data_IF_261361513383
#
_entry.id   IF_261361513383
#
_cell.length_a   1.000
_cell.length_b   1.000
_cell.length_c   1.000
_cell.angle_alpha   90.00
_cell.angle_beta   90.00
_cell.angle_gamma   90.00
#
_symmetry.space_group_name_H-M   'P 1'
#
loop_
_entity.id
_entity.type
_entity.pdbx_description
1 polymer ?
#
# COMPACT_ATOMS: atom_id res chain seq x y z
N UNK A 1 20.56 -23.25 28.81
CA UNK A 1 21.12 -22.86 29.98
C UNK A 1 21.14 -21.55 30.24
N UNK A 2 20.66 -20.86 31.40
CA UNK A 2 20.70 -18.88 30.84
C UNK A 2 19.31 -18.69 29.95
N UNK A 3 18.64 -18.76 31.22
CA UNK A 3 17.75 -17.58 31.93
C UNK A 3 17.02 -16.56 31.02
N UNK A 4 15.69 -16.74 31.13
CA UNK A 4 14.76 -15.89 32.39
C UNK A 4 15.03 -14.29 32.32
N UNK A 5 14.03 -13.48 31.83
CA UNK A 5 13.96 -11.98 32.96
C UNK A 5 12.44 -11.94 32.37
N UNK A 6 11.64 -11.40 33.28
CA UNK A 6 10.27 -10.93 32.96
C UNK A 6 10.66 -9.24 33.22
N UNK A 7 10.12 -8.42 32.71
CA UNK A 7 10.05 -7.11 33.54
C UNK A 7 8.43 -6.72 32.83
N UNK A 8 7.47 -6.59 34.06
CA UNK A 8 6.04 -6.22 33.90
C UNK A 8 6.71 -4.81 34.62
N UNK A 9 6.02 -3.96 34.78
CA UNK A 9 6.08 -2.18 34.78
C UNK A 9 4.38 -1.53 34.67
N UNK A 10 3.09 -1.85 35.22
CA UNK A 10 2.14 -0.93 35.39
C UNK A 10 2.92 0.28 35.58
N UNK A 11 2.01 1.17 35.53
CA UNK A 11 2.08 2.74 35.53
C UNK A 11 1.27 3.55 35.01
N UNK A 12 -0.08 4.00 36.06
CA UNK A 12 -1.09 4.60 35.64
C UNK A 12 -0.77 6.57 35.97
N UNK A 13 -0.91 7.15 35.11
CA UNK A 13 -1.45 8.11 35.76
C UNK A 13 -2.79 8.94 34.69
N UNK A 14 -3.53 9.23 35.76
CA UNK A 14 -4.67 9.64 35.22
C UNK A 14 -4.21 11.69 35.45
N UNK A 15 -4.32 12.69 34.43
CA UNK A 15 -4.45 14.06 34.46
C UNK A 15 -5.52 14.30 33.61
N UNK A 16 -7.18 14.54 34.17
CA UNK A 16 -8.09 15.57 33.81
C UNK A 16 -7.47 17.22 33.81
N UNK A 17 -8.73 17.99 33.55
CA UNK A 17 -8.38 19.51 33.44
C UNK A 17 -8.17 20.03 31.80
N UNK A 18 -9.05 21.08 31.60
CA UNK A 18 -10.24 22.02 31.61
C UNK A 18 -11.02 22.72 30.64
N UNK A 19 -11.91 22.98 30.47
CA UNK A 19 -12.53 24.10 29.67
C UNK A 19 -12.49 24.92 30.01
N UNK A 20 -12.32 25.95 28.95
CA UNK A 20 -12.73 27.30 29.04
C UNK A 20 -12.47 27.95 27.67
N UNK A 21 -13.80 28.61 27.94
CA UNK A 21 -13.78 29.83 26.70
C UNK A 21 -14.48 31.22 27.15
N UNK A 22 -13.95 31.73 27.03
CA UNK A 22 -14.53 33.62 26.47
C UNK A 22 -14.29 34.15 25.32
N UNK A 23 -14.67 35.07 24.98
CA UNK A 23 -15.47 35.43 24.73
C UNK A 23 -15.76 36.53 23.44
N UNK A 24 -17.45 37.28 23.37
CA UNK A 24 -17.45 37.92 22.34
C UNK A 24 -17.12 39.28 22.38
N UNK A 25 -16.94 40.07 21.74
CA UNK A 25 -17.25 41.46 21.30
C UNK A 25 -17.44 42.14 20.00
N UNK A 26 -18.25 43.27 21.15
CA UNK A 26 -19.41 43.79 20.50
C UNK A 26 -18.86 45.28 19.38
N UNK A 27 -19.49 45.40 18.64
CA UNK A 27 -19.16 47.13 18.03
C UNK A 27 -19.44 48.45 19.08
N UNK A 28 -19.43 49.26 18.62
CA UNK A 28 -20.33 50.31 18.45
C UNK A 28 -20.24 51.16 17.00
N UNK A 29 -20.93 51.52 16.81
CA UNK A 29 -21.91 52.66 15.25
C UNK A 29 -21.01 53.69 15.91
N UNK A 30 -20.48 54.80 15.04
CA UNK A 30 -20.39 55.95 15.18
C UNK A 30 -21.07 56.45 13.94
N UNK A 31 -22.03 57.51 14.22
CA UNK A 31 -22.85 58.71 13.40
C UNK A 31 -22.06 59.84 12.84
N UNK A 32 -23.15 60.06 11.72
CA UNK A 32 -22.55 61.00 10.69
C UNK A 32 -23.61 62.18 10.13
N UNK A 33 -25.33 62.22 10.04
CA UNK A 33 -26.03 63.23 9.20
C UNK A 33 -25.61 64.90 9.00
N UNK A 34 -25.18 65.01 8.12
CA UNK A 34 -25.18 66.44 7.73
C UNK A 34 -25.60 67.07 6.05
N UNK A 35 -26.65 67.67 6.46
CA UNK A 35 -27.29 68.47 5.01
C UNK A 35 -26.40 70.23 5.42
N UNK A 36 -26.34 70.65 4.52
CA UNK A 36 -25.99 71.69 4.27
C UNK A 36 -26.25 72.10 2.30
N UNK A 37 -26.93 73.23 2.21
CA UNK A 37 -27.60 73.54 0.81
C UNK A 37 -26.48 74.52 -0.22
N UNK A 38 -27.04 74.80 -1.66
CA UNK A 38 -27.23 75.67 -2.38
C UNK A 38 -26.08 76.60 -2.10
N UNK A 39 -25.47 78.09 -2.98
CA UNK A 39 -25.52 78.27 -4.19
C UNK A 39 -24.52 79.14 -4.52
N UNK A 40 -24.33 79.94 -5.65
CA UNK A 40 -23.94 79.19 -7.53
C UNK A 40 -22.63 79.58 -7.94
N UNK A 41 -22.52 78.91 -9.53
CA UNK A 41 -21.74 80.05 -10.17
C UNK A 41 -20.44 80.73 -10.17
N UNK A 42 -19.29 79.94 -10.93
CA UNK A 42 -18.61 80.91 -11.65
C UNK A 42 -17.83 79.90 -12.41
N UNK A 43 -17.51 80.51 -13.26
CA UNK A 43 -16.45 79.82 -14.38
C UNK A 43 -17.10 80.64 -15.83
N UNK A 44 -15.34 80.41 -16.63
CA UNK A 44 -14.52 80.07 -16.95
C UNK A 44 -12.77 80.35 -17.00
N UNK A 45 -11.62 79.61 -16.73
CA UNK A 45 -10.99 79.44 -17.72
C UNK A 45 -10.21 78.40 -17.73
N UNK A 46 -9.80 77.47 -18.69
CA UNK A 46 -8.58 76.10 -18.51
C UNK A 46 -7.30 76.50 -19.74
N UNK A 47 -6.78 75.88 -18.36
CA UNK A 47 -5.90 75.65 -19.79
C UNK A 47 -5.81 73.73 -20.16
N UNK A 48 -5.48 73.58 -21.56
CA UNK A 48 -5.70 71.98 -21.59
C UNK A 48 -4.67 70.99 -21.20
N UNK A 49 -5.24 70.23 -20.32
CA UNK A 49 -4.40 68.92 -19.94
C UNK A 49 -4.77 67.81 -20.69
N UNK A 50 -4.10 66.73 -21.28
CA UNK A 50 -4.00 66.01 -22.43
C UNK A 50 -4.93 65.16 -21.87
N UNK A 51 -5.86 64.43 -22.30
CA UNK A 51 -6.97 63.65 -22.02
C UNK A 51 -6.18 62.55 -22.41
N UNK A 52 -5.55 61.13 -21.47
CA UNK A 52 -5.62 60.19 -21.65
C UNK A 52 -6.62 59.94 -21.22
N UNK A 53 -7.21 59.07 -22.41
CA UNK A 53 -8.59 58.19 -22.40
C UNK A 53 -8.67 57.45 -21.50
N UNK A 54 -9.58 57.72 -20.35
CA UNK A 54 -10.09 57.20 -18.75
C UNK A 54 -10.60 56.07 -19.14
N UNK A 55 -10.43 55.12 -18.99
CA UNK A 55 -10.82 53.40 -18.62
C UNK A 55 -12.00 53.83 -17.82
N UNK A 56 -13.45 53.31 -18.52
CA UNK A 56 -14.90 53.60 -18.06
C UNK A 56 -14.73 52.66 -16.32
N UNK A 57 -15.90 53.06 -15.84
CA UNK A 57 -15.79 52.45 -14.53
C UNK A 57 -16.67 51.11 -15.03
N UNK A 58 -17.08 50.43 -15.91
CA UNK A 58 -17.53 49.76 -16.77
C UNK A 58 -16.52 48.45 -16.73
N UNK A 59 -15.42 48.86 -17.38
CA UNK A 59 -13.99 47.56 -17.66
C UNK A 59 -13.42 47.80 -16.35
N UNK A 60 -13.35 48.37 -15.09
CA UNK A 60 -12.85 48.16 -14.49
C UNK A 60 -13.28 47.19 -13.46
N UNK A 61 -14.94 47.25 -13.61
CA UNK A 61 -15.87 46.31 -12.57
C UNK A 61 -16.05 45.32 -13.65
N UNK A 62 -15.83 44.79 -15.17
CA UNK A 62 -15.24 43.97 -15.49
C UNK A 62 -13.87 42.78 -15.38
N UNK A 63 -13.19 43.85 -15.17
CA UNK A 63 -11.88 43.00 -15.13
C UNK A 63 -11.73 42.28 -13.64
N UNK A 64 -12.66 43.18 -12.53
CA UNK A 64 -12.56 42.85 -10.77
C UNK A 64 -13.29 41.57 -10.91
N UNK A 65 -14.15 41.46 -11.80
CA UNK A 65 -15.12 39.99 -12.15
C UNK A 65 -14.72 38.65 -12.63
N UNK A 66 -13.50 38.55 -13.66
CA UNK A 66 -12.36 37.42 -14.28
C UNK A 66 -12.22 36.98 -12.81
N UNK A 67 -12.69 35.80 -13.07
CA UNK A 67 -12.17 34.55 -12.10
C UNK A 67 -10.97 34.07 -12.52
N UNK A 68 -9.73 34.08 -11.97
CA UNK A 68 -8.40 33.70 -12.33
C UNK A 68 -8.85 32.54 -13.04
N UNK A 69 -7.78 32.51 -14.33
CA UNK A 69 -7.72 31.48 -14.67
C UNK A 69 -7.03 30.01 -14.18
N UNK A 70 -7.76 28.96 -14.70
CA UNK A 70 -7.49 27.69 -14.19
C UNK A 70 -6.10 27.57 -13.96
N UNK A 71 -5.21 26.62 -13.57
CA UNK A 71 -4.02 26.59 -13.32
C UNK A 71 -3.56 25.89 -14.27
N UNK A 72 -2.50 26.15 -15.33
CA UNK A 72 -1.62 25.14 -16.45
C UNK A 72 -1.32 23.97 -15.86
N UNK A 73 -1.39 22.82 -16.48
CA UNK A 73 -0.97 21.59 -16.79
C UNK A 73 0.88 21.56 -16.30
N UNK A 74 1.57 22.67 -16.93
CA UNK A 74 3.22 23.03 -16.35
C UNK A 74 2.95 23.90 -15.05
N UNK A 75 2.28 24.66 -14.32
CA UNK A 75 1.94 25.24 -13.36
C UNK A 75 1.34 23.56 -12.14
N UNK A 76 0.45 23.28 -12.41
CA UNK A 76 0.54 21.71 -11.73
C UNK A 76 1.23 21.19 -11.56
N UNK A 77 2.03 20.67 -12.51
CA UNK A 77 3.11 20.28 -12.34
C UNK A 77 4.72 20.28 -11.31
N UNK A 78 4.64 22.36 -11.11
CA UNK A 78 5.67 22.60 -11.04
C UNK A 78 5.48 22.72 -9.40
N UNK A 79 3.85 22.87 -9.07
CA UNK A 79 3.32 22.78 -7.76
C UNK A 79 3.38 21.82 -6.71
N UNK A 80 2.96 20.64 -7.51
CA UNK A 80 3.06 19.37 -7.30
C UNK A 80 4.50 19.18 -7.11
N UNK A 81 5.42 18.85 -7.87
CA UNK A 81 7.03 19.15 -7.77
C UNK A 81 6.95 19.43 -6.23
N UNK A 82 7.04 20.78 -5.95
CA UNK A 82 7.38 21.24 -4.56
C UNK A 82 6.93 20.66 -3.63
N UNK A 83 5.97 20.45 -3.42
CA UNK A 83 5.21 19.60 -2.75
C UNK A 83 5.30 18.22 -2.13
N UNK A 84 6.23 17.01 -3.11
CA UNK A 84 6.63 15.81 -3.49
C UNK A 84 7.91 16.29 -2.65
N UNK A 85 8.55 17.29 -3.18
CA UNK A 85 10.00 17.44 -2.49
C UNK A 85 9.86 17.54 -0.98
N UNK A 86 9.23 18.13 -0.43
CA UNK A 86 8.71 18.81 0.76
C UNK A 86 8.03 17.83 1.64
N UNK A 87 7.46 16.93 0.88
CA UNK A 87 6.94 15.47 1.98
C UNK A 87 7.94 14.89 1.68
N UNK A 88 9.50 14.88 0.93
CA UNK A 88 10.84 14.40 1.13
C UNK A 88 10.16 12.66 0.55
N UNK A 89 9.01 12.45 -0.39
CA UNK A 89 8.85 11.62 -1.83
C UNK A 89 9.59 11.67 -2.50
N UNK A 90 10.22 10.83 -2.98
CA UNK A 90 11.26 10.39 -3.94
C UNK A 90 10.67 10.66 -5.71
N UNK A 91 9.93 11.59 -5.68
CA UNK A 91 8.66 11.59 -7.18
C UNK A 91 9.13 12.88 -8.20
N UNK A 92 9.98 12.28 -9.17
CA UNK A 92 9.66 13.39 -10.30
C UNK A 92 8.53 12.88 -11.43
N UNK A 93 7.58 14.68 -10.95
CA UNK A 93 6.34 14.60 -11.31
C UNK A 93 6.65 14.93 -13.02
N UNK A 94 5.57 14.19 -13.55
CA UNK A 94 5.64 13.80 -15.19
C UNK A 94 4.04 14.63 -15.36
N UNK A 95 3.48 14.42 -14.48
CA UNK A 95 1.66 14.96 -14.94
C UNK A 95 1.24 15.27 -13.54
N UNK A 96 0.39 15.84 -13.15
CA UNK A 96 -0.34 16.46 -12.53
C UNK A 96 -1.74 17.38 -12.57
N UNK A 97 -2.81 17.05 -11.80
CA UNK A 97 -3.85 17.56 -11.78
C UNK A 97 -4.14 18.34 -10.21
N UNK A 98 -4.82 18.95 -10.68
CA UNK A 98 -5.48 20.04 -9.35
C UNK A 98 -6.79 19.45 -8.50
N UNK A 99 -6.42 19.14 -7.64
CA UNK A 99 -7.70 18.29 -6.92
C UNK A 99 -8.87 19.84 -6.17
N UNK A 100 -8.52 20.44 -5.88
CA UNK A 100 -9.04 21.67 -5.36
C UNK A 100 -8.37 22.09 -4.05
N UNK A 101 -8.97 22.48 -2.95
CA UNK A 101 -8.96 23.34 -1.85
C UNK A 101 -9.33 21.92 -0.49
N UNK A 102 -8.41 21.70 -0.04
CA UNK A 102 -8.91 20.67 1.04
C UNK A 102 -9.23 21.75 2.41
N UNK A 103 -10.38 21.14 3.06
CA UNK A 103 -10.82 21.96 4.13
C UNK A 103 -10.11 23.11 4.64
N UNK A 104 -8.88 23.04 5.47
CA UNK A 104 -8.04 23.93 5.78
C UNK A 104 -7.54 25.12 4.64
N UNK A 105 -7.69 24.84 3.56
CA UNK A 105 -7.33 26.09 2.42
C UNK A 105 -6.06 24.93 1.60
N UNK A 106 -5.37 24.31 2.18
CA UNK A 106 -4.50 23.75 1.39
C UNK A 106 -4.62 22.98 0.06
N UNK A 107 -4.03 23.39 -0.87
CA UNK A 107 -3.90 23.06 -2.09
C UNK A 107 -3.49 21.42 -2.38
N UNK A 108 -4.67 20.94 -2.98
CA UNK A 108 -4.56 19.44 -3.42
C UNK A 108 -4.07 19.16 -4.90
N UNK A 109 -3.31 17.99 -5.32
CA UNK A 109 -3.04 17.52 -5.96
C UNK A 109 -3.21 16.13 -6.57
N UNK A 110 -3.42 15.39 -7.67
CA UNK A 110 -2.61 14.05 -7.80
C UNK A 110 -1.77 14.31 -8.70
N UNK A 111 -0.58 13.63 -8.43
CA UNK A 111 0.75 13.70 -9.20
C UNK A 111 1.29 11.74 -9.79
N UNK A 112 1.84 12.15 -11.00
CA UNK A 112 2.56 10.56 -11.51
C UNK A 112 4.03 11.40 -11.78
N UNK A 113 4.33 10.22 -11.00
CA UNK A 113 5.85 10.18 -10.92
C UNK A 113 6.27 9.25 -12.43
N UNK A 114 7.35 9.70 -12.64
CA UNK A 114 8.13 8.89 -13.69
C UNK A 114 8.31 7.88 -13.26
N UNK A 115 8.76 7.32 -11.83
CA UNK A 115 9.31 6.33 -11.50
C UNK A 115 8.45 5.44 -10.32
N UNK A 116 8.16 4.37 -9.95
CA UNK A 116 7.18 4.09 -8.60
C UNK A 116 5.58 4.69 -8.59
N UNK A 117 4.93 4.42 -7.85
CA UNK A 117 3.66 5.03 -7.39
C UNK A 117 2.95 6.68 -7.96
N UNK A 118 1.82 7.09 -8.04
CA UNK A 118 1.47 8.43 -7.89
C UNK A 118 1.62 8.57 -6.56
N UNK A 119 0.80 9.72 -6.05
CA UNK A 119 0.88 10.55 -4.83
C UNK A 119 -0.75 11.14 -5.39
N UNK A 120 -1.71 11.37 -4.24
CA UNK A 120 -1.95 12.88 -3.47
C UNK A 120 -1.26 13.54 -2.73
N UNK A 121 -0.79 15.08 -3.44
CA UNK A 121 -0.19 15.48 -2.82
C UNK A 121 -1.07 16.61 -1.85
N UNK A 122 -0.48 16.92 -0.26
CA UNK A 122 -1.52 18.61 0.03
C UNK A 122 -0.44 19.41 0.05
N UNK A 123 -0.62 20.33 0.10
CA UNK A 123 0.08 21.57 0.53
C UNK A 123 0.13 22.34 2.12
N UNK A 124 -0.58 21.42 3.11
CA UNK A 124 -0.35 21.48 4.04
C UNK A 124 1.08 21.54 5.44
N UNK A 125 0.77 22.07 6.07
CA UNK A 125 1.78 21.65 7.47
C UNK A 125 1.51 20.65 8.31
N UNK A 126 2.47 19.80 8.57
CA UNK A 126 3.22 19.30 7.98
C UNK A 126 3.02 19.14 6.32
N UNK A 127 3.48 19.11 5.42
CA UNK A 127 3.41 18.48 3.66
C UNK A 127 2.87 16.86 3.93
N UNK A 128 1.51 16.86 3.02
CA UNK A 128 1.44 15.24 3.05
C UNK A 128 1.57 14.90 1.45
N UNK A 129 1.80 13.57 1.28
CA UNK A 129 1.63 12.98 0.04
C UNK A 129 1.15 11.25 0.65
N UNK A 130 0.37 11.28 -0.05
CA UNK A 130 -0.70 9.87 0.38
C UNK A 130 -0.34 8.62 -1.03
N UNK A 131 0.51 7.38 -1.04
CA UNK A 131 0.86 7.10 -2.39
C UNK A 131 -0.69 6.22 -2.72
N UNK A 132 -0.74 6.25 -3.91
CA UNK A 132 -2.22 5.97 -4.88
C UNK A 132 -2.15 4.45 -4.14
N UNK A 133 -1.01 3.54 -4.24
CA UNK A 133 -1.03 1.38 -4.57
C UNK A 133 -1.80 1.65 -2.96
N UNK A 134 -1.34 2.67 -1.69
CA UNK A 134 -1.77 2.28 -0.49
C UNK A 134 -3.11 2.48 -0.83
N UNK A 135 -3.65 3.65 -1.26
CA UNK A 135 -5.12 4.13 -0.94
C UNK A 135 -5.98 3.21 -1.68
N UNK A 136 -5.55 2.29 -2.74
CA UNK A 136 -6.31 1.44 -3.84
C UNK A 136 -6.59 0.21 -2.81
N UNK A 137 -4.79 -0.19 -2.32
CA UNK A 137 -5.37 -1.22 -1.43
C UNK A 137 -6.13 -1.11 -0.15
N UNK A 138 -6.30 -0.14 0.49
CA UNK A 138 -6.67 0.25 1.76
C UNK A 138 -8.30 0.47 1.21
N UNK A 139 -8.59 1.20 0.16
CA UNK A 139 -9.63 0.97 -0.03
C UNK A 139 -10.74 -0.23 -0.80
N UNK A 140 -9.86 -1.33 -1.17
CA UNK A 140 -10.50 -2.97 -1.51
C UNK A 140 -10.64 -3.75 -0.26
N UNK A 141 -9.87 -3.66 1.01
CA UNK A 141 -9.40 -4.10 1.99
C UNK A 141 -11.21 -3.36 2.97
N UNK A 142 -11.59 -2.27 2.40
CA UNK A 142 -12.51 -1.83 3.27
C UNK A 142 -13.97 -2.59 2.63
N UNK A 143 -13.92 -2.41 1.04
CA UNK A 143 -15.28 -2.40 0.58
C UNK A 143 -15.08 -4.16 0.53
N UNK A 144 -14.14 -4.99 0.96
CA UNK A 144 -14.49 -6.55 1.07
C UNK A 144 -14.90 -6.40 2.34
N UNK A 145 -15.08 -5.59 3.41
CA UNK A 145 -15.69 -5.99 4.48
C UNK A 145 -17.03 -5.07 4.69
N UNK A 146 -17.49 -3.83 3.95
CA UNK A 146 -18.34 -3.00 3.74
C UNK A 146 -18.81 -2.72 1.86
N UNK A 147 -18.84 -3.55 0.91
CA UNK A 147 -19.08 -2.95 -0.13
C UNK A 147 -19.54 -1.55 -0.15
N UNK A 148 -20.18 -0.48 0.49
CA UNK A 148 -20.87 0.50 0.60
C UNK A 148 -19.59 1.30 0.99
N UNK A 149 -18.45 1.09 1.91
CA UNK A 149 -17.53 2.14 2.65
C UNK A 149 -17.37 3.17 1.82
N UNK A 150 -17.08 3.80 2.45
CA UNK A 150 -16.76 5.67 1.99
C UNK A 150 -15.19 5.11 2.25
N UNK A 151 -14.47 5.26 1.12
CA UNK A 151 -13.18 5.07 1.07
C UNK A 151 -12.80 6.41 0.80
N UNK A 152 -13.06 7.67 0.94
CA UNK A 152 -12.78 8.28 0.29
C UNK A 152 -12.07 9.00 -0.73
N UNK A 153 -11.02 9.90 -0.63
CA UNK A 153 -10.52 10.45 -1.90
C UNK A 153 -9.35 9.18 -2.46
N UNK A 154 -9.44 9.19 -3.90
CA UNK A 154 -9.17 8.00 -4.55
C UNK A 154 -8.11 8.81 -5.65
N UNK A 155 -7.24 8.29 -6.25
CA UNK A 155 -6.56 8.69 -7.27
C UNK A 155 -7.64 8.49 -8.76
N UNK A 156 -7.20 8.80 -9.66
CA UNK A 156 -8.40 8.94 -10.65
C UNK A 156 -7.52 9.06 -11.89
N UNK A 157 -5.69 9.47 -12.53
CA UNK A 157 -4.98 9.43 -13.40
C UNK A 157 -4.87 8.38 -13.58
N UNK A 158 -5.31 7.05 -14.46
CA UNK A 158 -4.46 5.73 -15.34
C UNK A 158 -3.58 5.53 -14.78
N UNK A 159 -2.54 6.23 -15.20
CA UNK A 159 -1.02 5.83 -14.94
C UNK A 159 -0.73 5.05 -13.40
N UNK A 160 -2.17 6.13 -12.78
CA UNK A 160 -1.60 5.89 -10.88
C UNK A 160 -2.70 4.56 -10.55
N UNK A 161 -3.54 4.42 -11.16
CA UNK A 161 -4.27 2.98 -11.43
C UNK A 161 -3.54 1.99 -11.47
N UNK A 162 -2.66 1.90 -12.45
CA UNK A 162 -1.98 0.86 -12.83
C UNK A 162 -0.89 0.12 -11.68
N UNK A 163 -1.80 -0.03 -10.36
CA UNK A 163 -1.04 -0.82 -9.26
C UNK A 163 -0.15 -1.96 -9.54
N UNK A 164 -0.65 -2.78 -10.62
CA UNK A 164 -0.24 -4.09 -11.14
C UNK A 164 1.82 -3.50 -11.81
N UNK A 165 1.30 -2.51 -12.23
CA UNK A 165 2.41 -1.85 -13.19
C UNK A 165 3.58 -1.55 -11.64
N UNK A 166 3.37 -1.11 -10.89
CA UNK A 166 4.26 -0.70 -9.51
C UNK A 166 4.90 -1.83 -9.15
N UNK A 167 3.70 -2.55 -8.27
CA UNK A 167 3.92 -3.70 -7.84
C UNK A 167 5.09 -4.37 -8.43
N UNK A 168 5.02 -5.07 -9.61
CA UNK A 168 5.86 -5.92 -10.62
C UNK A 168 7.18 -5.17 -10.22
N UNK A 169 7.56 -3.75 -10.29
CA UNK A 169 8.98 -2.96 -10.27
C UNK A 169 9.64 -3.46 -8.52
N UNK A 170 8.73 -3.51 -7.62
CA UNK A 170 8.99 -4.11 -6.40
C UNK A 170 9.58 -4.86 -6.47
N UNK A 171 8.48 -6.47 -7.02
CA UNK A 171 8.89 -7.52 -6.72
C UNK A 171 10.25 -7.90 -7.94
N UNK A 172 10.39 -7.33 -8.69
CA UNK A 172 11.63 -7.46 -9.80
C UNK A 172 12.58 -6.83 -8.79
N UNK A 173 13.13 -6.08 -7.88
CA UNK A 173 13.84 -5.65 -7.30
C UNK A 173 14.17 -5.92 -5.97
N UNK A 174 13.05 -6.81 -5.63
CA UNK A 174 12.85 -7.98 -4.52
C UNK A 174 13.68 -8.94 -5.30
N UNK A 175 14.00 -9.65 -6.63
CA UNK A 175 14.44 -10.85 -7.12
C UNK A 175 13.46 -11.59 -7.74
N UNK A 176 11.88 -11.08 -8.12
CA UNK A 176 11.11 -11.99 -8.22
C UNK A 176 10.77 -11.89 -9.85
N UNK A 177 11.39 -13.19 -10.24
CA UNK A 177 10.98 -13.26 -11.93
C UNK A 177 9.63 -13.82 -12.34
N UNK A 178 8.71 -13.77 -12.07
CA UNK A 178 7.17 -14.37 -12.62
C UNK A 178 6.70 -13.23 -12.80
N UNK A 179 6.06 -13.52 -14.58
CA UNK A 179 5.20 -12.92 -14.64
C UNK A 179 4.05 -12.48 -13.77
N UNK A 180 3.98 -11.52 -12.99
CA UNK A 180 2.92 -10.40 -12.04
C UNK A 180 1.69 -10.09 -13.08
N UNK A 181 0.65 -11.08 -12.66
CA UNK A 181 -0.76 -10.65 -13.28
C UNK A 181 -1.93 -9.77 -12.14
N UNK A 182 -1.66 -10.11 -10.49
CA UNK A 182 -2.34 -9.77 -10.07
C UNK A 182 -1.47 -8.88 -8.74
N UNK A 183 -1.45 -7.79 -8.58
CA UNK A 183 -1.23 -7.24 -7.27
C UNK A 183 -1.62 -5.98 -6.48
N UNK A 184 -1.51 -6.37 -5.10
CA UNK A 184 -1.94 -4.98 -4.16
C UNK A 184 -1.29 -4.63 -2.83
N UNK A 185 -1.60 -3.74 -2.72
CA UNK A 185 -0.82 -3.15 -0.92
C UNK A 185 -2.20 -4.22 -0.02
N UNK A 186 -1.79 -5.02 1.19
CA UNK A 186 -2.18 -5.37 1.76
C UNK A 186 -2.43 -5.01 3.15
N UNK A 187 -1.38 -4.00 3.74
CA UNK A 187 -1.52 -3.55 4.45
C UNK A 187 0.03 -3.21 5.19
N UNK A 188 -0.17 -3.47 6.69
CA UNK A 188 1.23 -3.17 7.41
C UNK A 188 1.83 -4.58 8.23
N UNK A 189 2.69 -4.93 8.22
CA UNK A 189 3.38 -5.78 9.37
C UNK A 189 3.18 -5.37 10.64
N UNK A 190 3.23 -6.55 11.64
CA UNK A 190 3.38 -5.80 13.03
C UNK A 190 4.33 -5.10 13.25
N UNK A 191 5.18 -4.63 13.19
CA UNK A 191 6.28 -3.88 12.57
C UNK A 191 6.29 -2.82 11.71
N UNK A 192 5.21 -2.67 11.40
CA UNK A 192 4.73 -1.12 10.35
C UNK A 192 5.24 -1.16 9.22
N UNK A 193 5.88 -2.56 8.81
CA UNK A 193 6.16 -2.40 7.34
C UNK A 193 5.19 -2.35 6.35
N UNK A 194 5.35 -2.09 5.17
CA UNK A 194 3.97 -1.87 4.38
C UNK A 194 4.42 -3.74 4.01
N UNK A 195 3.36 -3.96 3.50
CA UNK A 195 3.20 -5.49 2.25
C UNK A 195 2.28 -5.54 1.24
N UNK A 196 2.98 -5.73 0.23
CA UNK A 196 2.27 -5.88 -0.98
C UNK A 196 1.93 -7.35 -1.33
N UNK A 197 1.09 -8.07 -1.95
CA UNK A 197 0.74 -9.16 -2.54
C UNK A 197 0.68 -9.18 -3.90
N UNK A 198 1.23 -10.07 -4.06
CA UNK A 198 2.11 -9.97 -6.23
C UNK A 198 1.67 -11.71 -5.84
N UNK A 199 0.27 -12.12 -7.02
CA UNK A 199 0.02 -13.02 -8.04
C UNK A 199 0.86 -13.26 -9.40
N UNK A 200 1.13 -14.31 -9.70
CA UNK A 200 2.23 -14.46 -11.06
C UNK A 200 1.48 -15.74 -11.64
N UNK A 201 1.58 -15.54 -12.56
CA UNK A 201 0.42 -15.99 -13.37
C UNK A 201 0.97 -17.83 -13.67
N UNK A 202 0.52 -18.82 -13.00
CA UNK A 202 0.71 -20.10 -13.12
C UNK A 202 1.86 -20.57 -12.43
N UNK A 203 2.47 -19.95 -11.09
CA UNK A 203 2.97 -20.29 -10.38
C UNK A 203 2.96 -19.57 -9.02
N UNK A 204 2.81 -19.58 -7.42
CA UNK A 204 2.62 -19.15 -6.58
C UNK A 204 3.25 -18.09 -6.35
N UNK A 205 2.48 -17.49 -5.85
CA UNK A 205 2.15 -16.06 -5.46
C UNK A 205 3.66 -15.33 -4.32
N UNK A 206 3.34 -14.03 -3.84
CA UNK A 206 4.33 -13.46 -2.75
C UNK A 206 3.75 -12.68 -2.06
N UNK A 207 4.48 -12.62 -1.15
CA UNK A 207 4.28 -11.23 -0.23
C UNK A 207 5.67 -10.71 0.29
N UNK A 208 5.81 -9.41 -0.20
CA UNK A 208 6.79 -8.43 -0.04
C UNK A 208 6.58 -7.23 0.98
N UNK A 209 7.16 -7.63 1.74
CA UNK A 209 7.57 -6.60 3.25
C UNK A 209 8.57 -5.86 2.64
N UNK A 210 8.27 -4.44 3.11
CA UNK A 210 9.17 -3.34 2.86
C UNK A 210 9.91 -3.06 4.14
N UNK A 211 11.21 -3.55 4.31
CA UNK A 211 12.04 -3.38 5.60
C UNK A 211 13.13 -2.91 5.20
N UNK A 212 12.92 -0.98 5.78
CA UNK A 212 14.10 -0.24 5.22
C UNK A 212 14.28 0.02 3.63
N UNK A 213 15.53 -0.05 3.16
CA UNK A 213 15.40 0.05 1.60
C UNK A 213 15.27 -1.47 1.42
N UNK A 214 15.43 -2.88 1.83
CA UNK A 214 15.30 -3.82 1.68
C UNK A 214 14.09 -4.74 1.57
N UNK A 215 13.94 -5.79 0.79
CA UNK A 215 12.50 -6.40 0.30
C UNK A 215 12.81 -7.79 1.34
N UNK A 216 11.90 -8.27 2.57
CA UNK A 216 11.60 -9.66 2.53
C UNK A 216 10.28 -10.03 1.89
N UNK A 217 10.72 -11.29 1.52
CA UNK A 217 10.11 -11.87 0.03
C UNK A 217 9.53 -13.19 1.01
N UNK A 218 8.22 -13.46 1.30
CA UNK A 218 7.58 -14.83 1.47
C UNK A 218 6.28 -15.36 0.55
N UNK A 219 6.91 -16.57 0.14
CA UNK A 219 6.32 -16.97 -0.56
C UNK A 219 4.40 -17.40 0.14
N UNK A 220 3.26 -17.39 -0.99
CA UNK A 220 2.37 -17.80 -0.57
C UNK A 220 1.97 -18.85 0.07
N UNK A 221 2.55 -19.73 -0.66
CA UNK A 221 2.32 -21.73 0.24
C UNK A 221 3.07 -21.74 1.69
N UNK A 222 4.23 -20.65 1.84
CA UNK A 222 4.60 -20.12 3.28
C UNK A 222 3.47 -19.61 4.22
N UNK A 223 3.05 -18.30 3.50
CA UNK A 223 2.27 -17.46 4.15
C UNK A 223 0.40 -18.23 4.84
N UNK A 224 0.35 -18.88 3.98
CA UNK A 224 -0.87 -19.85 4.16
C UNK A 224 -0.76 -20.49 4.99
N UNK A 225 0.40 -20.93 5.99
CA UNK A 225 0.66 -21.99 6.69
C UNK A 225 0.61 -21.14 7.95
N UNK A 226 0.72 -19.89 8.29
CA UNK A 226 0.88 -19.25 9.51
C UNK A 226 -0.74 -18.01 9.60
N UNK A 227 -1.67 -18.78 8.99
CA UNK A 227 -2.87 -18.47 9.45
C UNK A 227 -3.38 -17.03 8.44
N UNK A 228 -2.37 -16.72 7.67
CA UNK A 228 -2.65 -15.53 7.03
C UNK A 228 -3.17 -15.82 5.72
N UNK A 229 -3.52 -15.11 4.45
CA UNK A 229 -4.46 -15.35 3.58
C UNK A 229 -3.63 -14.34 2.30
N UNK A 230 -3.31 -15.43 1.29
CA UNK A 230 -2.81 -14.98 -0.34
C UNK A 230 -4.23 -14.82 -0.92
N UNK A 231 -4.42 -13.83 -1.59
CA UNK A 231 -5.67 -13.48 -2.08
C UNK A 231 -5.31 -13.98 -4.14
N UNK A 232 -3.97 -13.98 -4.33
CA UNK A 232 -3.48 -14.21 -5.70
C UNK A 232 -2.46 -15.05 -5.97
N UNK A 233 -2.84 -15.82 -5.61
CA UNK A 233 -2.53 -17.80 -5.29
C UNK A 233 -3.45 -18.50 -5.15
N UNK A 234 -3.49 -19.05 -6.12
CA UNK A 234 -4.29 -20.45 -5.96
C UNK A 234 -3.40 -21.88 -5.87
N UNK A 235 -4.63 -22.92 -5.53
CA UNK A 235 -4.19 -24.12 -5.16
C UNK A 235 -2.97 -24.66 -6.47
N UNK A 236 -3.60 -25.11 -7.57
CA UNK A 236 -3.13 -24.99 -8.85
C UNK A 236 -1.45 -24.42 -8.75
N UNK A 237 -1.81 -22.81 -8.98
CA UNK A 237 -0.15 -22.38 -9.15
C UNK A 237 0.89 -22.76 -8.08
N UNK A 238 0.23 -23.18 -6.84
CA UNK A 238 1.20 -23.56 -5.35
C UNK A 238 1.55 -25.47 -6.13
N UNK A 239 0.79 -25.88 -6.42
CA UNK A 239 1.02 -27.50 -7.34
C UNK A 239 2.30 -27.50 -7.99
N UNK A 240 1.48 -26.33 -9.37
CA UNK A 240 3.01 -25.89 -10.54
C UNK A 240 4.30 -26.07 -10.08
N UNK A 241 4.24 -24.82 -8.96
CA UNK A 241 5.37 -24.56 -8.39
C UNK A 241 6.34 -25.65 -8.16
N UNK A 242 5.45 -26.46 -7.08
CA UNK A 242 6.04 -27.79 -6.50
C UNK A 242 6.55 -28.52 -7.17
N UNK A 243 6.08 -28.99 -8.62
CA UNK A 243 6.02 -29.60 -9.53
C UNK A 243 7.18 -29.71 -10.03
N UNK A 244 7.26 -28.12 -10.41
CA UNK A 244 8.88 -27.33 -11.34
C UNK A 244 9.56 -27.42 -10.12
N UNK A 245 10.17 -27.73 -9.23
CA UNK A 245 11.00 -28.03 -8.19
C UNK A 245 11.70 -29.47 -7.78
N UNK A 246 10.46 -30.03 -8.22
CA UNK A 246 10.54 -31.73 -8.10
C UNK A 246 10.71 -32.12 -9.10
N UNK A 247 11.11 -31.42 -10.28
CA UNK A 247 11.40 -31.94 -11.88
C UNK A 247 13.10 -32.38 -11.54
N UNK A 248 13.31 -33.07 -11.87
CA UNK A 248 14.49 -34.00 -11.87
C UNK A 248 15.16 -34.68 -10.49
N UNK A 249 14.27 -34.80 -10.01
CA UNK A 249 14.53 -35.36 -8.80
C UNK A 249 13.93 -37.04 -8.76
N UNK A 250 13.71 -37.59 -7.57
CA UNK A 250 13.09 -38.68 -7.54
C UNK A 250 11.69 -38.86 -7.25
N UNK A 251 11.30 -37.75 -6.73
CA UNK A 251 9.61 -37.37 -6.43
C UNK A 251 9.43 -36.44 -7.22
N UNK A 252 9.66 -36.64 -8.59
CA UNK A 252 9.77 -36.13 -9.72
C UNK A 252 8.32 -37.06 -10.52
N UNK A 253 8.36 -38.37 -9.90
CA UNK A 253 7.11 -39.48 -10.60
C UNK A 253 6.10 -39.11 -9.65
N UNK A 254 5.94 -38.34 -8.16
CA UNK A 254 4.68 -37.72 -8.13
C UNK A 254 4.09 -36.99 -8.94
N UNK A 255 2.80 -37.23 -8.98
CA UNK A 255 1.54 -36.52 -9.45
C UNK A 255 1.43 -35.51 -8.46
N UNK A 256 1.94 -34.75 -8.25
CA UNK A 256 1.52 -33.78 -7.20
C UNK A 256 0.03 -33.41 -7.57
N UNK A 257 -0.65 -33.39 -6.10
CA UNK A 257 -2.41 -32.82 -6.25
C UNK A 257 -2.27 -31.76 -5.00
N UNK A 258 -1.55 -31.47 -4.61
CA UNK A 258 -1.06 -30.90 -3.19
C UNK A 258 -0.38 -30.80 -2.49
N UNK A 259 0.33 -29.35 -2.27
CA UNK A 259 1.20 -29.75 -1.35
C UNK A 259 1.18 -28.78 -0.29
N UNK A 260 2.29 -29.05 0.76
CA UNK A 260 2.56 -27.87 2.26
C UNK A 260 3.51 -28.15 2.67
N UNK A 261 3.64 -26.70 3.01
CA UNK A 261 5.12 -26.42 3.56
C UNK A 261 4.86 -26.82 5.21
N UNK A 262 5.94 -27.57 5.35
CA UNK A 262 6.19 -28.05 7.39
C UNK A 262 7.24 -27.48 7.96
N UNK A 263 7.60 -26.34 7.79
CA UNK A 263 8.50 -25.67 8.29
C UNK A 263 10.59 -25.45 7.66
N UNK A 264 10.98 -24.88 8.33
CA UNK A 264 12.56 -24.40 7.61
C UNK A 264 13.48 -24.84 8.87
N UNK A 265 14.69 -25.25 8.73
CA UNK A 265 15.58 -25.22 9.85
C UNK A 265 17.26 -25.27 9.03
N UNK A 266 17.90 -24.76 10.27
CA UNK A 266 19.46 -24.73 9.19
C UNK A 266 20.00 -25.81 8.08
N UNK A 267 19.01 -26.62 8.21
CA UNK A 267 18.91 -27.64 7.26
C UNK A 267 18.51 -27.84 5.84
N UNK A 268 17.56 -26.88 5.92
CA UNK A 268 16.59 -26.17 4.87
C UNK A 268 15.43 -26.37 5.23
N UNK A 269 14.23 -26.82 3.77
CA UNK A 269 13.04 -26.44 4.23
C UNK A 269 12.26 -27.84 3.90
N UNK A 270 11.12 -28.04 4.40
CA UNK A 270 10.76 -29.51 4.35
C UNK A 270 9.20 -29.36 4.19
N UNK A 271 8.71 -29.85 2.67
CA UNK A 271 7.16 -29.98 2.08
C UNK A 271 6.73 -31.09 2.02
N UNK A 272 5.53 -31.33 2.55
CA UNK A 272 4.77 -32.66 1.90
C UNK A 272 4.59 -32.11 0.92
N UNK A 273 4.31 -33.92 0.02
CA UNK A 273 4.16 -33.66 -1.50
C UNK A 273 2.48 -34.80 -1.82
N UNK A 274 1.57 -34.45 -1.81
CA UNK A 274 0.61 -35.40 -2.00
C UNK A 274 -0.10 -35.85 -2.74
N UNK A 275 0.95 -37.32 -3.46
CA UNK A 275 0.49 -37.61 -4.64
C UNK A 275 -0.93 -38.05 -5.13
N UNK A 276 -1.18 -38.20 -6.36
CA UNK A 276 -2.19 -38.28 -6.56
C UNK A 276 -2.78 -40.13 -6.86
N UNK A 277 -1.59 -40.96 -6.90
CA UNK A 277 -1.18 -42.30 -6.46
C UNK A 277 -0.12 -42.47 -5.71
N UNK A 278 -0.53 -43.49 -4.92
CA UNK A 278 0.55 -44.05 -3.91
C UNK A 278 0.29 -42.69 -2.63
N UNK A 279 1.59 -43.38 -1.36
CA UNK A 279 1.40 -42.54 -0.53
C UNK A 279 2.26 -41.50 -0.99
N UNK A 280 2.20 -40.26 0.13
CA UNK A 280 2.69 -38.79 -0.42
C UNK A 280 4.59 -39.18 0.13
N UNK A 281 5.05 -37.83 -0.29
CA UNK A 281 6.25 -38.21 -0.12
C UNK A 281 6.70 -36.32 1.12
N UNK A 282 7.70 -36.47 1.83
CA UNK A 282 8.27 -35.23 2.59
C UNK A 282 9.48 -35.18 1.35
N UNK A 283 9.58 -33.66 1.20
CA UNK A 283 10.74 -33.19 0.47
C UNK A 283 11.47 -32.17 1.24
N UNK A 284 12.28 -32.45 1.54
CA UNK A 284 13.86 -31.79 1.87
C UNK A 284 14.17 -30.74 0.68
N UNK A 285 14.06 -29.49 0.87
CA UNK A 285 15.13 -28.71 -0.08
C UNK A 285 16.41 -27.92 0.58
N UNK A 286 17.38 -26.94 0.23
CA UNK A 286 18.24 -26.53 0.06
C UNK A 286 17.58 -24.95 0.25
N UNK A 287 18.57 -24.15 0.77
CA UNK A 287 17.86 -22.82 0.61
C UNK A 287 17.74 -22.33 -1.03
N UNK A 288 18.31 -22.66 -1.85
CA UNK A 288 17.93 -22.57 -3.66
C UNK A 288 16.78 -23.32 -4.12
N UNK A 289 16.40 -24.13 -3.19
CA UNK A 289 15.13 -25.58 -3.50
C UNK A 289 15.47 -25.73 -4.45
N UNK A 290 16.82 -26.93 -4.66
CA UNK A 290 17.27 -28.02 -4.87
C UNK A 290 16.76 -29.02 -4.02
N UNK A 291 16.22 -30.28 -4.67
CA UNK A 291 15.89 -31.17 -3.70
C UNK A 291 17.27 -32.58 -3.09
N UNK A 292 16.95 -31.94 -2.02
CA UNK A 292 18.34 -32.62 -1.13
C UNK A 292 17.90 -34.12 -0.83
N UNK A 293 16.62 -34.19 -0.01
CA UNK A 293 16.45 -35.34 0.03
C UNK A 293 15.24 -35.61 0.47
N UNK A 294 14.20 -36.88 0.03
CA UNK A 294 12.55 -37.34 -0.30
C UNK A 294 12.45 -38.70 1.02
N UNK A 295 11.56 -38.10 1.45
CA UNK A 295 11.16 -39.31 2.35
C UNK A 295 9.89 -40.09 2.24
N UNK A 296 9.67 -41.30 1.94
CA UNK A 296 8.02 -41.76 1.70
C UNK A 296 7.22 -41.16 3.59
N UNK A 297 6.64 -41.08 2.90
CA UNK A 297 5.48 -40.73 4.33
C UNK A 297 5.31 -41.50 5.14
N UNK A 298 5.13 -43.18 4.91
CA UNK A 298 5.40 -43.88 5.68
C UNK A 298 6.35 -44.40 6.73
N UNK A 299 7.27 -43.65 6.07
CA UNK A 299 8.93 -43.86 7.32
C UNK A 299 8.94 -42.44 7.82
N UNK A 300 8.14 -41.27 7.71
CA UNK A 300 8.59 -40.03 7.49
C UNK A 300 7.84 -39.53 8.95
N UNK A 301 6.85 -39.93 9.91
CA UNK A 301 6.18 -40.05 11.06
C UNK A 301 6.95 -39.00 11.66
N UNK A 302 8.09 -38.87 12.38
CA UNK A 302 8.85 -37.84 13.10
C UNK A 302 9.74 -37.02 12.30
N UNK A 303 8.95 -36.47 10.86
CA UNK A 303 9.86 -35.59 10.63
C UNK A 303 8.58 -34.20 10.38
N UNK A 304 8.68 -33.16 11.43
CA UNK A 304 7.73 -32.03 10.83
C UNK A 304 6.47 -32.57 11.51
N UNK A 305 6.29 -33.32 12.36
CA UNK A 305 4.82 -34.06 13.20
C UNK A 305 4.60 -34.45 11.65
N UNK A 306 5.02 -35.33 10.66
CA UNK A 306 4.58 -36.31 9.81
C UNK A 306 3.26 -35.89 8.74
N UNK A 307 3.33 -37.05 7.51
CA UNK A 307 2.54 -36.26 6.68
C UNK A 307 0.67 -36.32 7.01
N UNK A 308 0.76 -35.14 6.93
CA UNK A 308 -0.92 -34.49 7.10
C UNK A 308 -2.05 -34.76 5.99
N UNK A 309 -1.21 -34.47 4.54
CA UNK A 309 -1.93 -34.53 3.43
C UNK A 309 -2.05 -35.77 2.82
N UNK A 310 -1.37 -36.70 3.29
CA UNK A 310 -1.81 -38.39 3.20
C UNK A 310 -2.49 -38.88 4.21
N UNK A 311 -3.28 -39.69 4.64
CA UNK A 311 -3.36 -40.40 5.43
C UNK A 311 -2.64 -41.91 5.28
N UNK A 312 -1.74 -41.96 5.67
CA UNK A 312 -0.75 -43.18 5.98
C UNK A 312 -1.58 -44.11 6.98
N UNK A 313 -2.21 -45.47 6.50
CA UNK A 313 -2.69 -46.04 7.78
C UNK A 313 -1.50 -46.45 8.71
N UNK A 314 -1.86 -46.42 10.06
CA UNK A 314 -1.20 -46.29 11.15
C UNK A 314 -0.02 -47.69 11.10
N UNK A 315 1.17 -47.91 11.30
CA UNK A 315 2.17 -48.76 10.76
C UNK A 315 1.73 -50.09 11.94
N UNK A 316 1.14 -51.07 11.47
CA UNK A 316 0.89 -52.55 12.88
C UNK A 316 1.82 -52.46 13.73
N UNK A 317 1.13 -52.42 14.95
CA UNK A 317 1.90 -52.33 16.34
C UNK A 317 3.05 -53.42 16.19
N UNK A 318 4.65 -53.46 16.66
CA UNK A 318 5.74 -54.46 16.34
C UNK A 318 5.13 -55.16 17.11
N UNK A 319 4.92 -56.29 16.80
CA UNK A 319 4.99 -57.82 17.74
C UNK A 319 5.82 -57.99 18.49
N UNK A 320 5.72 -58.32 19.93
CA UNK A 320 6.35 -58.17 20.89
C UNK A 320 7.13 -59.24 20.88
N UNK A 321 8.33 -59.09 20.95
CA UNK A 321 9.75 -59.54 20.98
C UNK A 321 9.55 -60.73 22.08
N UNK A 322 8.72 -61.72 21.99
CA UNK A 322 9.50 -62.76 22.63
C UNK A 322 10.62 -63.08 22.75
N UNK A 323 11.56 -62.85 23.93
CA UNK A 323 12.99 -63.41 23.72
C UNK A 323 13.16 -64.65 24.72
N UNK A 324 14.16 -65.70 23.81
CA UNK A 324 14.48 -66.87 24.53
C UNK A 324 14.23 -67.12 25.92
#
# INVERSE_FOLDING_TARGET
MFMKTLAAISGAAMMAMALVSPASAQEPNNTGSGYGAANPETTPTAPAARTTPTRTPRQERQERQRAPAPPTPEENIAAAQAIATSASVACQVSQANFLGLAPDGARSYEAVCATGPGYILMASAPPLAVDCVLLAGQAEIDRARDPLADVGTQCVIPQNLDVVRVISAYASEAGIACAVDQAASIGKSSEGNLIYEVGCNGVDGYWLEKVGTDWKVSECAIVTTQNAVCRYSTAAELVATFKTRLAGSEAASCDLTEGRYMGANANGAFWEAKCSAGNGVIVRFDPQYAVQQVYPCETAQRIGGGCRLTIVPEAPAAAPTTQP
#
